data_IF_122019598096
#
_entry.id   IF_122019598096
#
_cell.length_a   1.000
_cell.length_b   1.000
_cell.length_c   1.000
_cell.angle_alpha   90.00
_cell.angle_beta   90.00
_cell.angle_gamma   90.00
#
_symmetry.space_group_name_H-M   'P 1'
#
loop_
_entity.id
_entity.type
_entity.pdbx_description
1 polymer ?
#
# COMPACT_ATOMS: atom_id res chain seq x y z
N UNK A 1 43.53 4.49 35.48
CA UNK A 1 43.16 3.57 35.00
C UNK A 1 41.71 3.38 35.64
N UNK A 2 40.84 3.58 35.41
CA UNK A 2 39.40 3.90 35.86
C UNK A 2 38.15 4.12 34.92
N UNK A 3 38.45 5.08 33.96
CA UNK A 3 37.67 5.39 32.78
C UNK A 3 37.41 4.67 31.78
N UNK A 4 38.49 3.84 31.29
CA UNK A 4 38.41 2.52 30.05
C UNK A 4 37.53 1.36 30.47
N UNK A 5 37.14 0.71 32.01
CA UNK A 5 36.75 0.09 32.84
C UNK A 5 35.20 0.33 32.56
N UNK A 6 34.60 1.62 32.53
CA UNK A 6 33.10 2.12 32.40
C UNK A 6 32.74 2.07 31.16
N UNK A 7 33.66 2.26 29.90
CA UNK A 7 33.22 2.47 28.42
C UNK A 7 32.36 0.83 28.16
N UNK A 8 33.39 0.07 28.11
CA UNK A 8 32.86 -1.77 27.99
C UNK A 8 31.64 -1.88 29.46
N UNK A 9 31.85 -1.50 30.13
CA UNK A 9 30.02 -2.02 30.88
C UNK A 9 28.99 -1.25 30.45
N UNK A 10 28.85 -0.03 29.49
CA UNK A 10 28.07 0.48 29.14
C UNK A 10 28.05 0.29 27.59
N UNK A 11 28.87 -0.24 27.15
CA UNK A 11 29.00 -0.68 25.43
C UNK A 11 27.64 -1.10 24.90
N UNK A 12 27.14 -2.42 25.66
CA UNK A 12 26.40 -2.87 25.06
C UNK A 12 24.56 -2.45 25.53
N UNK A 13 24.46 -1.63 26.32
CA UNK A 13 23.70 -0.24 26.79
C UNK A 13 23.21 0.40 25.61
N UNK A 14 24.71 0.90 25.35
CA UNK A 14 24.64 2.38 23.86
C UNK A 14 24.13 1.33 22.96
N UNK A 15 25.01 0.30 22.52
CA UNK A 15 24.99 -0.34 21.25
C UNK A 15 23.23 -0.84 21.17
N UNK A 16 22.73 -1.16 22.22
CA UNK A 16 21.11 -1.85 22.23
C UNK A 16 20.60 -0.47 22.10
N UNK A 17 20.44 0.31 22.76
CA UNK A 17 19.75 1.84 22.93
C UNK A 17 19.94 2.62 21.19
N UNK A 18 21.32 2.36 20.43
CA UNK A 18 21.19 2.54 19.49
C UNK A 18 20.18 1.85 18.03
N UNK A 19 20.22 0.69 18.58
CA UNK A 19 19.83 -0.44 17.67
C UNK A 19 18.61 -0.33 17.86
N UNK A 20 17.61 0.00 19.11
CA UNK A 20 16.65 0.00 18.81
C UNK A 20 15.93 1.02 18.59
N UNK A 21 16.66 2.32 18.44
CA UNK A 21 16.20 3.74 17.94
C UNK A 21 16.17 3.51 16.37
N UNK A 22 17.35 2.88 15.51
CA UNK A 22 17.29 2.64 14.31
C UNK A 22 15.82 2.11 13.76
N UNK A 23 15.55 0.49 14.83
CA UNK A 23 15.12 -0.35 14.40
C UNK A 23 13.38 0.63 14.87
N UNK A 24 12.78 1.32 15.79
CA UNK A 24 11.75 2.22 15.77
C UNK A 24 11.35 2.92 14.62
N UNK A 25 12.45 3.38 13.86
CA UNK A 25 12.07 4.43 12.53
C UNK A 25 11.95 3.64 11.40
N UNK A 26 12.59 2.28 11.12
CA UNK A 26 12.86 2.25 10.09
C UNK A 26 11.11 0.78 10.17
N UNK A 27 10.77 0.74 11.54
CA UNK A 27 9.47 0.16 11.83
C UNK A 27 8.00 1.38 11.80
N UNK A 28 8.56 2.54 11.82
CA UNK A 28 7.66 3.86 11.62
C UNK A 28 7.54 3.99 9.99
N UNK A 29 8.68 3.69 9.29
CA UNK A 29 9.02 3.69 8.05
C UNK A 29 7.85 2.91 7.01
N UNK A 30 7.88 1.59 7.58
CA UNK A 30 7.28 0.46 6.89
C UNK A 30 5.91 0.80 7.19
N UNK A 31 5.63 1.06 8.76
CA UNK A 31 3.91 1.54 8.69
C UNK A 31 3.47 2.85 8.25
N UNK A 32 4.23 3.51 7.51
CA UNK A 32 4.23 4.63 6.74
C UNK A 32 3.58 4.16 5.26
N UNK A 33 4.60 3.61 4.72
CA UNK A 33 4.33 2.65 3.84
C UNK A 33 3.22 1.90 3.59
N UNK A 34 3.11 0.97 4.15
CA UNK A 34 2.03 0.46 4.21
C UNK A 34 0.67 1.27 4.42
N UNK A 35 0.41 2.28 5.44
CA UNK A 35 -0.99 3.25 4.88
C UNK A 35 -0.72 3.80 3.73
N UNK A 36 0.11 4.17 3.32
CA UNK A 36 0.50 4.51 1.62
C UNK A 36 -0.16 3.61 0.32
N UNK A 37 0.37 2.64 1.02
CA UNK A 37 -0.56 1.47 -0.33
C UNK A 37 -1.72 1.04 -0.03
N UNK A 38 -1.76 1.30 1.21
CA UNK A 38 -3.51 1.10 1.48
C UNK A 38 -4.18 2.33 0.66
N UNK A 39 -3.66 3.50 0.29
CA UNK A 39 -4.46 4.34 -0.52
C UNK A 39 -4.36 4.37 -1.79
N UNK A 40 -3.97 3.19 -2.54
CA UNK A 40 -3.68 3.00 -4.03
C UNK A 40 -4.84 2.41 -4.43
N UNK A 41 -5.48 3.02 -5.18
CA UNK A 41 -6.99 2.62 -5.99
C UNK A 41 -6.77 1.35 -6.02
N UNK A 42 -7.41 0.33 -5.49
CA UNK A 42 -8.44 -1.54 -5.95
C UNK A 42 -8.19 -1.88 -6.90
N UNK A 43 -9.02 -0.06 -8.20
CA UNK A 43 -10.00 -0.26 -8.68
C UNK A 43 -10.05 1.17 -9.67
N UNK A 44 -9.83 1.33 -11.25
CA UNK A 44 -9.87 2.45 -11.53
C UNK A 44 -10.96 2.48 -12.59
N UNK A 45 -11.61 3.36 -12.33
CA UNK A 45 -13.14 3.24 -13.36
C UNK A 45 -12.24 3.87 -14.78
N UNK A 46 -12.09 3.38 -16.01
CA UNK A 46 -11.51 3.65 -17.51
C UNK A 46 -12.90 4.23 -18.10
N UNK A 47 -14.35 3.80 -18.05
CA UNK A 47 -15.40 4.42 -18.55
C UNK A 47 -15.70 4.20 -17.94
N UNK A 48 -17.57 4.44 -19.00
CA UNK A 48 -18.75 3.90 -18.36
C UNK A 48 -19.14 2.51 -17.75
N UNK A 49 -18.42 1.59 -18.30
CA UNK A 49 -18.73 0.56 -18.32
C UNK A 49 -17.52 -0.57 -18.94
N UNK A 50 -16.39 -0.24 -18.33
CA UNK A 50 -15.14 -0.62 -17.99
C UNK A 50 -14.52 -0.09 -16.83
N UNK A 51 -13.80 -0.76 -15.57
CA UNK A 51 -12.83 -0.64 -14.82
C UNK A 51 -11.60 -1.88 -14.85
N UNK A 52 -10.66 -0.93 -14.04
CA UNK A 52 -9.27 -1.66 -14.08
C UNK A 52 -9.61 -2.10 -12.49
N UNK A 53 -9.14 -3.59 -11.71
CA UNK A 53 -8.54 -4.50 -11.27
C UNK A 53 -7.02 -4.02 -11.20
N UNK A 54 -6.90 -3.38 -10.06
CA UNK A 54 -5.60 -3.42 -9.31
C UNK A 54 -5.08 -4.12 -8.30
N UNK A 55 -4.44 -5.10 -8.28
CA UNK A 55 -4.10 -5.90 -7.17
C UNK A 55 -2.74 -6.56 -7.10
N UNK A 56 -2.09 -6.23 -5.93
CA UNK A 56 -0.77 -6.77 -5.78
C UNK A 56 -0.06 -8.23 -6.42
N UNK A 57 0.54 -8.49 -6.66
CA UNK A 57 0.75 -9.78 -7.13
C UNK A 57 1.49 -11.20 -6.02
N UNK A 58 2.97 -10.66 -5.95
CA UNK A 58 4.06 -11.20 -5.09
C UNK A 58 4.71 -10.04 -4.61
N UNK A 59 5.65 -10.59 -3.54
CA UNK A 59 6.39 -9.83 -2.95
C UNK A 59 7.23 -8.54 -3.48
N UNK A 60 7.42 -7.67 -2.87
CA UNK A 60 8.08 -6.33 -3.55
C UNK A 60 9.46 -6.56 -4.29
N UNK A 61 10.15 -6.31 -5.39
CA UNK A 61 11.45 -6.24 -5.64
C UNK A 61 11.67 -5.88 -5.12
N UNK A 62 13.60 -5.39 -4.39
CA UNK A 62 14.36 -5.14 -4.02
C UNK A 62 15.30 -4.73 -5.57
N UNK A 63 15.36 -3.09 -5.70
CA UNK A 63 16.64 -3.04 -6.46
C UNK A 63 17.74 -2.01 -6.06
N UNK A 64 18.42 -1.56 -6.48
CA UNK A 64 19.72 -0.95 -5.74
C UNK A 64 19.32 0.39 -4.82
N UNK A 65 18.07 1.00 -5.06
CA UNK A 65 17.66 2.27 -4.52
C UNK A 65 16.08 2.32 -4.59
N UNK A 66 15.44 1.14 -4.92
CA UNK A 66 14.63 1.28 -5.34
C UNK A 66 13.45 0.09 -4.61
N UNK A 67 12.58 -0.16 -4.38
CA UNK A 67 11.39 -1.22 -4.12
C UNK A 67 9.97 -0.81 -5.44
N UNK A 68 10.18 -1.86 -5.86
CA UNK A 68 9.28 -2.29 -7.22
C UNK A 68 8.31 -3.28 -6.63
N UNK A 69 6.85 -2.67 -6.93
CA UNK A 69 5.73 -3.11 -7.30
C UNK A 69 4.99 -3.56 -7.97
N UNK A 70 4.62 -4.82 -8.05
CA UNK A 70 4.04 -5.77 -9.30
C UNK A 70 2.32 -5.35 -8.74
N UNK A 71 1.81 -5.24 -9.96
CA UNK A 71 0.24 -5.11 -9.90
C UNK A 71 -0.60 -5.69 -11.01
N UNK A 72 -1.11 -6.67 -11.08
CA UNK A 72 -1.95 -7.43 -11.94
C UNK A 72 -2.88 -6.18 -12.85
N UNK A 73 -3.16 -5.75 -13.43
CA UNK A 73 -4.04 -4.68 -14.19
C UNK A 73 -5.49 -5.67 -15.08
N UNK A 74 -6.30 -5.99 -14.58
CA UNK A 74 -7.21 -6.87 -15.05
C UNK A 74 -8.75 -5.74 -15.66
N UNK A 75 -8.52 -6.00 -17.25
CA UNK A 75 -10.38 -5.04 -17.45
C UNK A 75 -11.51 -6.19 -16.79
N UNK A 76 -12.31 -5.44 -16.22
CA UNK A 76 -13.57 -5.98 -15.73
C UNK A 76 -14.73 -5.20 -16.67
N UNK A 77 -15.70 -5.77 -17.57
CA UNK A 77 -16.50 -4.75 -17.56
C UNK A 77 -17.63 -4.69 -16.73
N UNK A 78 -17.91 -3.29 -16.33
CA UNK A 78 -18.72 -2.79 -15.36
C UNK A 78 -20.31 -3.39 -16.69
N UNK A 79 -21.26 -3.87 -15.56
CA UNK A 79 -22.79 -4.10 -15.99
C UNK A 79 -23.59 -2.45 -16.29
N UNK A 80 -23.26 -2.26 -17.38
CA UNK A 80 -24.08 -1.21 -17.64
C UNK A 80 -25.43 -1.49 -17.23
N UNK A 81 -26.13 -0.48 -16.01
CA UNK A 81 -27.04 0.20 -15.43
C UNK A 81 -27.62 0.67 -16.72
N UNK A 82 -28.47 0.18 -17.64
CA UNK A 82 -29.18 0.66 -18.62
C UNK A 82 -30.66 1.36 -17.73
N UNK A 83 -31.07 2.47 -16.96
CA UNK A 83 -31.40 3.21 -16.50
C UNK A 83 -32.53 2.26 -17.32
N UNK A 84 -33.56 1.43 -16.91
CA UNK A 84 -34.95 1.30 -17.41
C UNK A 84 -35.34 2.35 -17.23
N UNK A 85 -35.96 3.47 -18.70
CA UNK A 85 -36.48 4.38 -18.33
C UNK A 85 -37.87 3.26 -19.25
N UNK A 86 -38.88 3.44 -17.75
CA UNK A 86 -40.33 2.66 -17.38
C UNK A 86 -41.03 3.48 -19.00
N UNK A 87 -41.16 2.80 -20.21
CA UNK A 87 -41.91 3.09 -20.78
C UNK A 87 -43.62 3.03 -20.16
N UNK A 88 -44.15 3.92 -19.34
CA UNK A 88 -45.57 4.33 -19.04
C UNK A 88 -46.25 4.66 -20.32
N UNK A 89 -46.57 3.08 -20.98
CA UNK A 89 -47.75 2.91 -22.23
C UNK A 89 -49.20 3.51 -21.36
N UNK A 90 -49.62 4.83 -21.44
CA UNK A 90 -50.72 5.14 -21.31
C UNK A 90 -51.38 4.79 -22.41
N UNK A 91 -52.30 4.01 -22.66
CA UNK A 91 -53.50 3.69 -23.81
C UNK A 91 -54.60 4.63 -23.22
N UNK A 92 -54.94 5.79 -24.11
CA UNK A 92 -55.72 6.35 -24.54
C UNK A 92 -56.69 6.40 -25.57
N UNK A 93 -58.04 6.12 -25.22
CA UNK A 93 -58.96 6.06 -26.00
C UNK A 93 -59.22 4.64 -26.56
#
# INVERSE_FOLDING_TARGET
MLCFNMIDAFEGQISSVVENNAFKKIKGGLLSLDALLQTLPREILIDDITSLIVTFMEDPSLGNSSIGLDINGLFRAQKKLTSLCSTSRTHKL
#
